data_IF_943725375403
#
_entry.id   IF_943725375403
#
_cell.length_a   1.000
_cell.length_b   1.000
_cell.length_c   1.000
_cell.angle_alpha   90.00
_cell.angle_beta   90.00
_cell.angle_gamma   90.00
#
_symmetry.space_group_name_H-M   'P 1'
#
loop_
_entity.id
_entity.type
_entity.pdbx_description
1 polymer ?
#
# COMPACT_ATOMS: atom_id res chain seq x y z
N UNK A 1 11.12 7.13 20.07
CA UNK A 1 10.81 5.86 20.81
C UNK A 1 12.06 5.24 21.01
N UNK A 2 12.38 4.89 21.96
CA UNK A 2 14.01 4.20 21.77
C UNK A 2 13.66 2.20 21.45
N UNK A 3 14.53 2.08 20.64
CA UNK A 3 14.63 0.65 19.87
C UNK A 3 16.35 0.13 20.46
N UNK A 4 16.39 -0.88 20.00
CA UNK A 4 17.22 -2.03 20.27
C UNK A 4 17.68 -2.57 19.21
N UNK A 5 18.74 -2.26 18.35
CA UNK A 5 18.69 -3.20 17.25
C UNK A 5 20.39 -4.00 17.45
N UNK A 6 19.52 -5.00 16.95
CA UNK A 6 20.94 -6.39 16.75
C UNK A 6 20.78 -7.17 15.36
N UNK A 7 22.24 -7.95 15.63
CA UNK A 7 22.37 -9.06 14.55
C UNK A 7 21.64 -10.17 15.13
N UNK A 8 20.97 -11.08 14.99
CA UNK A 8 20.94 -12.02 15.56
C UNK A 8 22.12 -13.52 15.17
N UNK A 9 22.90 -13.85 15.99
CA UNK A 9 24.15 -14.32 16.44
C UNK A 9 23.78 -15.89 15.22
N UNK A 10 23.07 -16.25 15.04
CA UNK A 10 22.94 -18.04 14.42
C UNK A 10 22.03 -17.37 13.02
N UNK A 11 21.30 -16.41 12.74
CA UNK A 11 20.22 -16.08 12.40
C UNK A 11 20.86 -15.19 11.05
N UNK A 12 21.62 -14.57 11.30
CA UNK A 12 22.23 -13.16 10.71
C UNK A 12 21.22 -12.38 9.95
N UNK A 13 20.12 -12.06 10.87
CA UNK A 13 19.11 -11.10 10.78
C UNK A 13 19.11 -9.68 11.41
N UNK A 14 18.42 -8.77 10.48
CA UNK A 14 18.36 -7.66 11.52
C UNK A 14 16.74 -7.83 12.59
N UNK A 15 17.26 -8.19 14.24
CA UNK A 15 16.04 -8.28 15.18
C UNK A 15 16.63 -6.93 15.74
N UNK A 16 15.39 -6.02 15.93
CA UNK A 16 14.16 -4.80 16.72
C UNK A 16 13.60 -4.86 17.82
N UNK A 17 13.34 -4.30 18.98
CA UNK A 17 12.98 -4.69 20.47
C UNK A 17 13.07 -3.39 20.74
N UNK A 18 11.57 -3.66 21.67
CA UNK A 18 11.29 -2.16 22.19
C UNK A 18 11.84 -2.32 23.88
N UNK A 19 12.31 -3.85 24.21
CA UNK A 19 12.97 -4.15 25.44
C UNK A 19 14.18 -4.41 25.64
N UNK A 20 14.78 -3.42 26.08
CA UNK A 20 16.45 -3.98 26.33
C UNK A 20 16.83 -5.86 26.76
N UNK A 21 15.97 -6.47 27.36
CA UNK A 21 15.76 -7.14 28.25
C UNK A 21 15.54 -8.96 27.10
N UNK A 22 15.04 -8.22 25.71
CA UNK A 22 14.88 -9.36 24.79
C UNK A 22 15.90 -8.98 23.96
N UNK A 23 17.09 -8.71 24.11
CA UNK A 23 18.15 -8.56 23.73
C UNK A 23 18.62 -10.04 24.21
N UNK A 24 19.56 -10.98 23.38
CA UNK A 24 19.61 -12.13 23.83
C UNK A 24 21.28 -12.28 24.92
N UNK A 25 21.34 -12.66 25.54
CA UNK A 25 22.68 -12.91 26.27
C UNK A 25 24.01 -12.72 25.42
N UNK A 26 24.63 -12.02 25.92
CA UNK A 26 25.99 -11.79 25.18
C UNK A 26 26.34 -11.27 23.72
N UNK A 27 24.94 -11.17 23.21
CA UNK A 27 24.60 -10.36 22.21
C UNK A 27 24.80 -8.44 22.04
N UNK A 28 25.73 -7.63 21.43
CA UNK A 28 25.73 -6.27 21.70
C UNK A 28 24.64 -5.50 20.91
N UNK A 29 23.72 -4.87 21.35
CA UNK A 29 22.79 -4.24 20.75
C UNK A 29 23.40 -2.65 20.78
N UNK A 30 22.64 -2.03 19.47
CA UNK A 30 22.70 -0.37 19.64
C UNK A 30 21.85 -0.36 19.76
N UNK A 31 21.43 1.26 20.42
CA UNK A 31 20.45 1.82 20.87
C UNK A 31 20.25 2.92 19.63
N UNK A 32 18.78 3.08 19.34
CA UNK A 32 18.47 3.95 18.51
C UNK A 32 17.09 4.89 19.42
N UNK A 33 16.84 6.49 18.74
CA UNK A 33 16.10 6.84 18.98
C UNK A 33 15.35 7.29 17.93
N UNK A 34 14.02 6.56 17.27
CA UNK A 34 13.57 6.98 15.97
C UNK A 34 11.98 6.67 16.23
N UNK A 35 11.17 7.49 15.54
CA UNK A 35 9.85 6.86 15.26
C UNK A 35 9.09 6.24 15.36
N UNK A 36 9.34 5.57 14.26
CA UNK A 36 8.95 3.91 14.13
C UNK A 36 9.87 2.95 14.39
N UNK A 37 9.97 1.83 14.33
CA UNK A 37 10.74 0.97 14.60
C UNK A 37 11.32 0.12 13.34
N UNK A 38 10.84 0.44 12.04
CA UNK A 38 11.11 0.10 10.44
C UNK A 38 11.65 1.17 9.83
N UNK A 39 12.67 2.22 11.29
CA UNK A 39 13.20 3.29 10.74
C UNK A 39 14.88 2.90 10.66
N UNK A 40 14.71 1.56 11.32
CA UNK A 40 16.37 1.07 11.35
C UNK A 40 16.70 -0.11 10.19
N UNK A 41 17.75 0.15 9.81
CA UNK A 41 17.75 -0.63 8.40
C UNK A 41 19.40 -1.02 8.99
N UNK A 42 19.51 -2.53 8.20
CA UNK A 42 20.83 -3.33 8.04
C UNK A 42 21.51 -2.96 6.61
N UNK A 43 22.19 -2.45 6.03
CA UNK A 43 22.81 -2.21 5.13
C UNK A 43 24.23 -2.24 5.24
N UNK A 44 24.75 -2.99 3.74
CA UNK A 44 26.77 -2.89 3.81
C UNK A 44 27.10 -3.44 4.88
N UNK A 45 26.87 -4.04 6.26
CA UNK A 45 27.11 -4.47 6.99
C UNK A 45 26.68 -3.23 8.25
N UNK A 46 26.51 -2.54 8.25
CA UNK A 46 25.98 -1.83 9.71
C UNK A 46 24.39 -1.62 9.74
N UNK A 47 24.02 -1.65 10.74
CA UNK A 47 22.92 -1.04 11.48
C UNK A 47 22.52 0.10 11.30
N UNK A 48 21.83 0.72 11.23
CA UNK A 48 21.47 2.88 10.81
C UNK A 48 20.08 2.51 10.72
N UNK A 49 20.09 4.38 11.18
CA UNK A 49 18.52 4.85 10.78
C UNK A 49 18.60 5.08 9.44
N UNK A 50 17.24 5.12 8.52
CA UNK A 50 17.14 5.25 7.30
C UNK A 50 16.99 7.01 7.45
N UNK A 51 16.97 7.33 6.09
CA UNK A 51 17.44 8.75 6.16
C UNK A 51 16.23 8.93 5.46
N UNK A 52 15.70 10.63 5.65
CA UNK A 52 14.27 11.15 5.87
C UNK A 52 13.59 10.86 3.92
N UNK A 53 15.04 10.54 2.97
CA UNK A 53 14.33 10.11 1.85
C UNK A 53 14.23 8.76 1.38
N UNK A 54 14.59 7.77 2.06
CA UNK A 54 14.15 6.50 2.33
C UNK A 54 12.82 6.37 2.91
N UNK A 55 12.65 6.65 3.97
CA UNK A 55 10.94 6.99 4.71
C UNK A 55 10.38 7.18 3.49
N UNK A 56 10.66 8.28 2.95
CA UNK A 56 9.59 9.03 1.60
C UNK A 56 9.32 7.92 1.09
N UNK A 57 10.44 7.54 0.41
CA UNK A 57 9.80 6.46 -0.38
C UNK A 57 9.19 4.93 0.16
N UNK A 58 9.53 4.64 1.30
CA UNK A 58 8.55 3.99 1.86
C UNK A 58 6.94 4.13 1.98
N UNK A 59 6.76 5.24 1.95
CA UNK A 59 5.66 6.01 2.30
C UNK A 59 4.44 6.30 0.77
N UNK A 60 5.77 6.04 -0.17
CA UNK A 60 4.93 6.23 -1.83
C UNK A 60 4.92 5.06 -1.91
N UNK A 61 5.93 4.16 -1.45
CA UNK A 61 5.31 2.28 -1.70
C UNK A 61 3.98 2.06 -1.07
N UNK A 62 3.60 2.56 0.08
CA UNK A 62 2.67 1.63 1.14
C UNK A 62 1.43 2.61 0.68
N UNK A 63 1.82 3.97 -0.09
CA UNK A 63 0.34 4.30 -0.55
C UNK A 63 -0.03 4.42 -2.26
N UNK A 64 1.16 3.88 -2.93
CA UNK A 64 0.54 2.99 -3.98
C UNK A 64 -0.02 1.70 -3.87
N UNK A 65 0.50 0.78 -2.91
CA UNK A 65 -0.61 -0.35 -2.29
C UNK A 65 -1.36 -0.22 -2.04
N UNK A 66 -1.73 0.40 -1.41
CA UNK A 66 -3.02 1.28 -0.19
C UNK A 66 -4.10 1.73 -1.76
N UNK A 67 -3.85 2.62 -2.59
CA UNK A 67 -4.22 3.21 -3.92
C UNK A 67 -4.78 1.84 -4.61
N UNK A 68 -3.60 0.50 -4.89
CA UNK A 68 -4.00 -0.37 -5.42
C UNK A 68 -5.04 -1.76 -5.18
N UNK A 69 -5.12 -1.37 -3.56
CA UNK A 69 -6.47 -2.05 -2.82
C UNK A 69 -7.83 -1.20 -2.93
N UNK A 70 -7.65 -0.31 -2.95
CA UNK A 70 -9.02 0.50 -3.12
C UNK A 70 -9.41 0.57 -4.03
N UNK A 71 -8.78 0.72 -5.17
CA UNK A 71 -9.15 0.84 -6.84
C UNK A 71 -10.08 -0.88 -7.12
N UNK A 72 -8.97 -1.64 -6.30
CA UNK A 72 -9.36 -3.20 -6.66
C UNK A 72 -10.61 -3.57 -5.92
N UNK A 73 -10.77 -3.17 -5.03
CA UNK A 73 -12.25 -3.46 -4.13
C UNK A 73 -13.10 -2.46 -5.19
N UNK A 74 -13.10 -1.45 -5.31
CA UNK A 74 -14.02 -0.44 -6.29
C UNK A 74 -14.35 -1.26 -7.71
N UNK A 75 -13.60 -1.58 -7.77
CA UNK A 75 -13.63 -2.20 -9.28
C UNK A 75 -13.84 -3.69 -9.50
N UNK A 76 -13.95 -4.42 -8.36
CA UNK A 76 -15.04 -5.38 -7.77
C UNK A 76 -15.99 -6.01 -7.96
N UNK A 77 -16.59 -4.78 -7.56
CA UNK A 77 -17.98 -4.78 -7.65
C UNK A 77 -18.64 -4.51 -8.83
N UNK A 78 -17.75 -3.45 -9.85
CA UNK A 78 -18.47 -3.77 -11.09
C UNK A 78 -18.10 -4.95 -12.19
N UNK A 79 -16.99 -5.55 -12.10
CA UNK A 79 -16.59 -6.77 -12.82
C UNK A 79 -17.59 -7.87 -12.25
N UNK A 80 -17.79 -8.21 -11.33
CA UNK A 80 -19.21 -8.89 -11.19
C UNK A 80 -20.40 -8.86 -12.31
N UNK A 81 -20.68 -7.90 -12.74
CA UNK A 81 -21.74 -7.39 -13.60
C UNK A 81 -21.61 -7.86 -14.92
N UNK A 82 -20.44 -7.32 -15.53
CA UNK A 82 -19.49 -8.12 -16.79
C UNK A 82 -19.58 -9.66 -16.43
N UNK A 83 -19.28 -10.03 -15.33
CA UNK A 83 -19.57 -11.65 -15.98
C UNK A 83 -20.62 -12.42 -15.99
N UNK A 84 -21.92 -11.49 -15.22
CA UNK A 84 -23.06 -11.53 -15.64
C UNK A 84 -23.40 -11.26 -16.56
N UNK A 85 -23.24 -10.39 -17.23
CA UNK A 85 -23.36 -10.22 -18.73
C UNK A 85 -23.39 -11.09 -19.66
N UNK A 86 -21.52 -11.54 -19.62
CA UNK A 86 -21.49 -12.61 -20.18
C UNK A 86 -22.01 -13.92 -20.33
N UNK A 87 -22.19 -14.42 -18.97
CA UNK A 87 -22.96 -15.69 -18.91
C UNK A 87 -24.60 -15.53 -19.45
N UNK A 88 -25.29 -14.28 -19.49
CA UNK A 88 -26.61 -14.38 -19.53
C UNK A 88 -26.42 -14.04 -21.27
N UNK A 89 -25.42 -13.62 -22.18
CA UNK A 89 -25.19 -14.10 -23.63
C UNK A 89 -24.94 -15.66 -24.07
N UNK A 90 -24.24 -16.36 -23.34
CA UNK A 90 -23.94 -17.71 -23.56
C UNK A 90 -25.21 -18.63 -23.17
N UNK A 91 -25.85 -17.61 -22.72
CA UNK A 91 -26.85 -18.39 -21.96
C UNK A 91 -28.43 -18.06 -22.79
N UNK A 92 -27.83 -17.46 -23.93
CA UNK A 92 -28.80 -16.56 -24.74
C UNK A 92 -30.28 -16.01 -24.36
N UNK A 93 -29.75 -15.47 -22.76
CA UNK A 93 -31.01 -14.95 -22.34
C UNK A 93 -30.54 -13.39 -22.32
N UNK A 94 -31.29 -13.13 -23.67
CA UNK A 94 -31.72 -11.07 -24.21
C UNK A 94 -32.46 -10.59 -23.30
N UNK A 95 -33.00 -10.79 -22.40
CA UNK A 95 -33.76 -9.66 -21.51
C UNK A 95 -32.78 -9.44 -20.22
N UNK A 96 -32.39 -11.16 -19.76
CA UNK A 96 -31.11 -10.16 -18.76
C UNK A 96 -30.17 -9.60 -19.41
N UNK A 97 -29.41 -9.71 -20.51
CA UNK A 97 -28.38 -8.79 -20.69
C UNK A 97 -28.99 -7.84 -21.11
N UNK A 98 -30.03 -7.16 -21.39
CA UNK A 98 -30.70 -5.75 -21.60
C UNK A 98 -30.58 -5.42 -20.22
N UNK A 99 -31.43 -5.68 -19.19
CA UNK A 99 -31.15 -5.08 -17.63
C UNK A 99 -30.01 -4.82 -17.08
N UNK A 100 -29.16 -6.00 -17.40
CA UNK A 100 -27.62 -5.83 -16.81
C UNK A 100 -26.62 -4.65 -17.76
N UNK A 101 -27.23 -4.48 -18.77
CA UNK A 101 -26.43 -3.45 -19.53
C UNK A 101 -26.99 -1.82 -19.19
N UNK A 102 -27.97 -1.65 -18.51
CA UNK A 102 -28.98 -0.62 -18.37
C UNK A 102 -28.31 -0.16 -17.39
N UNK A 103 -28.41 -1.27 -15.94
CA UNK A 103 -27.61 -1.04 -14.99
C UNK A 103 -26.26 -0.96 -14.83
N UNK A 104 -25.28 -1.60 -15.69
CA UNK A 104 -23.79 -1.27 -16.13
C UNK A 104 -23.62 0.17 -16.45
N UNK A 105 -24.64 0.89 -17.17
CA UNK A 105 -24.18 2.01 -17.93
C UNK A 105 -23.32 3.46 -17.25
N UNK A 106 -24.37 3.38 -15.76
CA UNK A 106 -24.34 4.14 -14.82
C UNK A 106 -22.94 3.78 -14.43
N UNK A 107 -22.61 2.76 -14.08
CA UNK A 107 -21.19 2.08 -13.77
C UNK A 107 -20.13 2.56 -14.71
N UNK A 108 -20.32 2.37 -15.94
CA UNK A 108 -19.12 2.60 -16.76
C UNK A 108 -18.33 4.08 -16.80
N UNK A 109 -19.00 5.30 -15.92
CA UNK A 109 -18.78 6.24 -16.44
C UNK A 109 -17.64 6.46 -14.95
N UNK A 110 -18.54 5.60 -13.75
CA UNK A 110 -17.33 5.80 -12.67
C UNK A 110 -16.46 4.74 -12.58
N UNK A 111 -16.49 3.64 -13.66
CA UNK A 111 -15.24 3.02 -13.38
C UNK A 111 -14.35 3.34 -14.19
N UNK A 112 -14.68 4.71 -15.66
CA UNK A 112 -13.91 5.61 -16.03
C UNK A 112 -13.14 6.53 -15.16
N UNK A 113 -14.07 7.16 -14.24
CA UNK A 113 -13.75 8.01 -13.11
C UNK A 113 -12.04 7.84 -12.37
N UNK A 114 -12.58 5.89 -11.99
CA UNK A 114 -11.80 5.88 -10.96
C UNK A 114 -10.49 5.36 -11.54
N UNK A 115 -10.45 4.85 -13.05
CA UNK A 115 -9.38 4.68 -13.65
C UNK A 115 -8.29 5.87 -14.14
N UNK A 116 -9.09 7.05 -14.17
CA UNK A 116 -8.48 8.24 -14.36
C UNK A 116 -7.61 8.71 -12.93
N UNK A 117 -8.80 9.02 -11.64
CA UNK A 117 -8.04 9.11 -10.77
C UNK A 117 -6.79 8.17 -10.41
N UNK A 118 -6.95 7.04 -10.51
CA UNK A 118 -6.00 6.06 -10.18
C UNK A 118 -4.40 6.23 -10.96
N UNK A 119 -4.91 6.90 -12.21
CA UNK A 119 -3.26 7.08 -12.82
C UNK A 119 -2.74 8.88 -12.72
N UNK A 120 -3.64 9.35 -12.53
CA UNK A 120 -3.48 11.17 -11.53
C UNK A 120 -2.91 10.99 -10.35
N UNK A 121 -3.29 9.80 -9.47
CA UNK A 121 -3.01 9.96 -7.99
C UNK A 121 -1.35 9.14 -8.11
N UNK A 122 -1.37 7.90 -8.83
CA UNK A 122 -0.24 7.68 -8.87
C UNK A 122 1.03 8.44 -9.42
N UNK A 123 0.63 9.32 -10.59
CA UNK A 123 1.77 10.26 -10.57
C UNK A 123 2.04 11.33 -9.86
N UNK A 124 1.04 11.47 -8.43
CA UNK A 124 0.94 12.58 -7.94
C UNK A 124 1.96 11.97 -6.32
N UNK A 125 1.38 10.90 -5.94
CA UNK A 125 2.58 9.87 -5.36
C UNK A 125 3.94 9.65 -5.75
N UNK A 126 4.23 9.38 -6.96
CA UNK A 126 5.90 9.21 -7.23
C UNK A 126 6.50 10.99 -7.30
N UNK A 127 5.72 11.46 -7.75
CA UNK A 127 6.21 13.07 -7.81
C UNK A 127 6.45 13.70 -6.93
N UNK A 128 6.02 13.13 -5.26
CA UNK A 128 5.46 13.87 -3.88
C UNK A 128 7.07 14.11 -3.71
N UNK A 129 7.15 15.25 -2.96
CA UNK A 129 8.50 15.65 -1.97
C UNK A 129 8.42 15.48 -0.96
N UNK A 130 7.72 15.29 -0.50
CA UNK A 130 7.72 15.76 1.31
C UNK A 130 6.21 14.65 1.73
N UNK A 131 6.50 14.66 3.29
CA UNK A 131 5.50 13.72 3.54
C UNK A 131 3.84 14.11 3.77
N UNK A 132 4.04 15.64 3.84
CA UNK A 132 3.13 16.17 4.05
C UNK A 132 1.91 16.22 2.98
N UNK A 133 2.38 15.94 1.39
CA UNK A 133 1.96 15.72 -0.18
C UNK A 133 1.02 14.20 0.06
N UNK A 134 2.25 13.29 0.69
CA UNK A 134 1.68 12.20 1.17
C UNK A 134 0.45 11.93 1.61
N UNK A 135 0.28 12.36 2.73
CA UNK A 135 -0.51 12.10 3.68
C UNK A 135 -1.95 13.07 3.33
N UNK A 136 -1.41 13.78 2.54
CA UNK A 136 -2.98 14.97 1.75
C UNK A 136 -3.42 13.66 0.59
N UNK A 137 -2.51 12.91 -0.04
CA UNK A 137 -2.91 11.94 -0.77
C UNK A 137 -3.93 10.80 0.18
N UNK A 138 -3.20 10.04 0.66
CA UNK A 138 -3.85 9.40 1.63
C UNK A 138 -4.96 9.81 1.78
N UNK A 139 -5.30 10.76 2.12
CA UNK A 139 -6.87 10.93 2.56
C UNK A 139 -7.08 11.30 1.08
N UNK A 140 -7.38 11.27 0.37
CA UNK A 140 -7.80 11.51 -0.83
C UNK A 140 -8.19 10.31 -1.27
N UNK A 141 -6.99 9.13 -1.75
CA UNK A 141 -7.34 7.36 -1.69
C UNK A 141 -8.38 7.00 -0.36
N UNK A 142 -8.32 7.17 0.61
CA UNK A 142 -9.08 6.72 1.22
C UNK A 142 -11.20 6.96 1.33
N UNK A 143 -11.03 8.00 0.33
CA UNK A 143 -12.25 8.94 0.06
C UNK A 143 -12.75 8.13 -1.37
N UNK A 144 -11.96 8.10 -2.22
CA UNK A 144 -12.19 7.27 -3.58
C UNK A 144 -13.23 6.28 -3.34
#
# INVERSE_FOLDING_TARGET
MKVYAYIHPELNILCRTLLPEAVPEGVQAIEFEVESIDDIVFENGKIRVKTEQEKLEDLKKELLDLLKQVIQRRLSLTDYVIIKILEAQVSNDKQTVKNLKQKYAEQLMDRERLRKANEEIKKRIIEAKDKEELETLRFIIMNL
#
